data_IF_911650601840
#
_entry.id   IF_911650601840
#
_cell.length_a   1.000
_cell.length_b   1.000
_cell.length_c   1.000
_cell.angle_alpha   90.00
_cell.angle_beta   90.00
_cell.angle_gamma   90.00
#
_symmetry.space_group_name_H-M   'P 1'
#
loop_
_entity.id
_entity.type
_entity.pdbx_description
1 polymer ?
#
# COMPACT_ATOMS: atom_id res chain seq x y z
N UNK A 1 28.24 17.48 -25.22
CA UNK A 1 27.36 16.58 -26.43
C UNK A 1 26.75 15.88 -24.99
N UNK A 2 25.42 16.80 -24.89
CA UNK A 2 24.19 16.19 -23.91
C UNK A 2 23.23 14.74 -25.03
N UNK A 3 23.57 13.90 -24.87
CA UNK A 3 23.04 12.71 -24.97
C UNK A 3 21.60 12.56 -24.37
N UNK A 4 20.64 12.45 -25.45
CA UNK A 4 19.27 12.35 -25.15
C UNK A 4 18.82 10.87 -24.89
N UNK A 5 18.19 10.38 -24.13
CA UNK A 5 17.71 9.14 -24.21
C UNK A 5 16.05 9.39 -24.40
N UNK A 6 15.81 9.11 -26.21
CA UNK A 6 14.51 8.80 -26.44
C UNK A 6 13.40 7.54 -25.57
N UNK A 7 12.83 7.36 -25.26
CA UNK A 7 12.04 6.58 -25.03
C UNK A 7 10.52 6.58 -25.87
N UNK A 8 11.08 5.52 -26.85
CA UNK A 8 9.60 5.30 -27.98
C UNK A 8 8.78 4.58 -27.36
N UNK A 9 7.69 5.11 -27.44
CA UNK A 9 6.65 3.88 -27.31
C UNK A 9 6.49 3.11 -28.56
N UNK A 10 6.78 1.56 -28.62
CA UNK A 10 6.24 0.86 -29.25
C UNK A 10 4.96 0.19 -29.05
N UNK A 11 3.92 0.64 -29.91
CA UNK A 11 2.52 0.11 -29.27
C UNK A 11 2.64 -1.94 -29.28
N UNK A 12 1.87 -2.05 -28.28
CA UNK A 12 2.06 -3.57 -27.21
C UNK A 12 3.27 -4.64 -27.12
N UNK A 13 3.23 -3.89 -25.73
CA UNK A 13 3.36 -5.97 -25.41
C UNK A 13 5.10 -5.82 -24.75
N UNK A 14 6.14 -5.19 -25.37
CA UNK A 14 7.46 -6.25 -24.80
C UNK A 14 8.06 -4.70 -24.52
N UNK A 15 9.12 -4.67 -23.31
CA UNK A 15 10.48 -4.35 -23.64
C UNK A 15 11.24 -4.41 -23.70
N UNK A 16 12.03 -3.47 -24.30
CA UNK A 16 13.55 -4.43 -24.59
C UNK A 16 14.52 -2.96 -24.64
N UNK A 17 15.52 -3.47 -23.54
CA UNK A 17 16.53 -2.77 -22.92
C UNK A 17 17.74 -3.13 -24.25
N UNK A 18 18.11 -2.07 -25.23
CA UNK A 18 19.40 -2.81 -25.65
C UNK A 18 20.50 -1.64 -25.04
N UNK A 19 21.42 -2.58 -24.48
CA UNK A 19 22.57 -1.74 -23.40
C UNK A 19 23.55 -1.13 -24.15
N UNK A 20 23.60 -0.08 -23.44
CA UNK A 20 25.07 0.98 -23.34
C UNK A 20 24.97 1.57 -22.35
N UNK A 21 25.22 1.68 -20.61
CA UNK A 21 25.46 2.41 -20.04
C UNK A 21 25.18 3.44 -20.09
N UNK A 22 23.67 3.14 -19.34
CA UNK A 22 22.78 4.44 -18.04
C UNK A 22 23.65 3.73 -17.04
N UNK A 23 24.13 4.77 -16.22
CA UNK A 23 24.66 4.88 -14.83
C UNK A 23 23.26 4.06 -14.18
N UNK A 24 23.84 3.26 -13.59
CA UNK A 24 22.80 2.57 -12.47
C UNK A 24 22.09 4.18 -11.46
N UNK A 25 21.48 4.28 -11.74
CA UNK A 25 20.15 4.89 -10.83
C UNK A 25 20.08 3.83 -10.29
N UNK A 26 20.76 3.66 -8.73
CA UNK A 26 20.29 2.82 -7.48
C UNK A 26 19.34 3.29 -7.02
N UNK A 27 18.34 3.99 -7.92
CA UNK A 27 16.69 3.85 -7.60
C UNK A 27 16.26 2.80 -7.29
N UNK A 28 16.12 2.30 -6.35
CA UNK A 28 15.91 1.25 -5.46
C UNK A 28 14.32 0.42 -6.32
N UNK A 29 14.62 -0.56 -7.06
CA UNK A 29 13.54 -1.44 -8.25
C UNK A 29 12.91 -1.86 -7.10
N UNK A 30 11.30 -0.71 -6.79
CA UNK A 30 10.44 -0.89 -6.66
C UNK A 30 9.61 -2.02 -6.62
N UNK A 31 8.98 -2.53 -6.33
CA UNK A 31 8.08 -3.61 -6.92
C UNK A 31 6.75 -3.11 -6.83
N UNK A 32 5.90 -2.85 -8.00
CA UNK A 32 4.62 -2.40 -8.22
C UNK A 32 3.70 -2.57 -7.17
N UNK A 33 3.58 -4.05 -7.04
CA UNK A 33 3.16 -4.37 -5.54
C UNK A 33 2.65 -4.19 -4.12
N UNK A 34 4.38 -3.56 -4.14
CA UNK A 34 4.78 -2.63 -2.43
C UNK A 34 3.70 -1.18 -2.44
N UNK A 35 3.83 -0.60 -4.24
CA UNK A 35 3.20 0.74 -4.37
C UNK A 35 2.15 0.86 -4.12
N UNK A 36 1.21 -0.06 -5.25
CA UNK A 36 -0.28 -0.04 -5.17
C UNK A 36 -1.48 -1.09 -4.63
N UNK A 37 -0.67 -1.82 -3.55
CA UNK A 37 -1.31 -2.65 -2.78
C UNK A 37 -1.11 -1.85 -1.25
N UNK A 38 -2.36 -2.78 -0.55
CA UNK A 38 -2.46 -1.96 0.84
C UNK A 38 -2.05 -2.67 1.58
N UNK A 39 -1.02 -1.92 2.33
CA UNK A 39 0.20 -2.40 3.39
C UNK A 39 -0.58 -2.12 4.95
N UNK A 40 -0.94 -1.06 5.01
CA UNK A 40 -1.75 -0.54 6.54
C UNK A 40 -2.60 0.07 6.20
N UNK A 41 -3.92 0.29 7.76
CA UNK A 41 -4.75 1.48 7.34
C UNK A 41 -4.81 2.15 8.80
N UNK A 42 -4.40 3.46 8.49
CA UNK A 42 -4.54 4.20 9.57
C UNK A 42 -5.46 4.88 10.14
N UNK A 43 -5.73 5.27 11.53
CA UNK A 43 -6.71 5.94 11.72
C UNK A 43 -6.15 7.35 12.03
N UNK A 44 -6.63 8.69 11.75
CA UNK A 44 -6.08 9.89 11.46
C UNK A 44 -6.85 10.56 12.94
N UNK A 45 -8.42 10.69 12.40
CA UNK A 45 -8.74 11.85 13.42
C UNK A 45 -10.75 11.19 13.44
N UNK A 46 -10.98 11.04 14.78
CA UNK A 46 -12.16 10.10 14.51
C UNK A 46 -12.66 9.10 13.97
N UNK A 47 -13.32 8.71 13.45
CA UNK A 47 -13.86 7.79 12.76
C UNK A 47 -13.23 7.78 11.14
N UNK A 48 -12.16 8.60 11.03
CA UNK A 48 -11.14 8.50 9.54
C UNK A 48 -10.16 7.72 9.85
N UNK A 49 -10.09 7.18 8.15
CA UNK A 49 -9.04 6.41 8.09
C UNK A 49 -8.59 6.55 6.46
N UNK A 50 -7.15 6.54 6.68
CA UNK A 50 -6.41 6.26 5.38
C UNK A 50 -5.76 5.00 5.06
N UNK A 51 -5.52 4.55 3.60
CA UNK A 51 -5.14 3.44 3.57
C UNK A 51 -3.86 3.73 2.94
N UNK A 52 -2.67 3.18 3.34
CA UNK A 52 -1.44 3.70 2.77
C UNK A 52 -0.65 2.35 1.96
N UNK A 53 0.72 2.84 1.47
CA UNK A 53 1.05 1.34 0.68
C UNK A 53 2.52 1.41 1.60
N UNK A 54 3.39 0.59 1.08
CA UNK A 54 4.28 0.20 2.51
C UNK A 54 5.28 1.25 1.82
N UNK A 55 5.51 2.17 1.46
CA UNK A 55 5.98 3.64 1.73
C UNK A 55 5.49 4.36 2.74
N UNK A 56 4.33 3.71 3.30
CA UNK A 56 3.61 4.87 4.37
C UNK A 56 3.41 6.27 3.13
N UNK A 57 2.80 6.09 2.06
CA UNK A 57 2.08 7.02 1.19
C UNK A 57 0.64 6.71 1.07
N UNK A 58 -0.39 7.73 1.15
CA UNK A 58 -1.58 7.28 0.62
C UNK A 58 -1.59 6.22 -0.42
N UNK A 59 -2.50 5.72 -0.51
CA UNK A 59 -2.54 4.48 -2.17
C UNK A 59 -2.42 4.92 -3.33
N UNK A 60 -1.81 4.76 -4.49
CA UNK A 60 -1.60 5.54 -5.45
C UNK A 60 -1.49 6.52 -5.36
N UNK A 61 -0.56 7.48 -4.65
CA UNK A 61 0.45 8.40 -4.55
C UNK A 61 1.99 7.68 -4.47
N UNK A 62 2.71 8.44 -5.04
CA UNK A 62 3.84 8.39 -5.30
C UNK A 62 4.94 9.90 -4.79
N UNK A 63 5.18 9.74 -3.26
CA UNK A 63 6.56 10.95 -3.23
C UNK A 63 7.27 10.51 -1.93
N UNK A 64 8.06 11.85 -2.14
CA UNK A 64 8.80 11.87 -0.96
C UNK A 64 8.71 12.29 0.28
N UNK A 65 8.19 13.38 0.01
CA UNK A 65 7.45 14.61 0.64
C UNK A 65 7.34 14.01 1.89
N UNK A 66 6.90 14.17 3.04
CA UNK A 66 5.75 14.71 4.20
C UNK A 66 4.51 14.71 3.58
N UNK A 67 3.62 13.66 3.79
CA UNK A 67 1.96 13.78 3.77
C UNK A 67 1.58 13.99 4.82
N UNK A 68 0.10 14.89 5.07
CA UNK A 68 -0.59 15.40 6.12
C UNK A 68 -1.99 13.98 5.50
N UNK A 69 -2.08 13.15 6.38
CA UNK A 69 -2.96 11.97 6.07
C UNK A 69 -4.62 12.06 6.30
N UNK A 70 -4.77 13.12 6.97
CA UNK A 70 -6.04 14.15 7.06
C UNK A 70 -6.50 14.24 6.23
N UNK A 71 -6.29 14.81 4.84
CA UNK A 71 -6.57 15.05 3.32
C UNK A 71 -6.81 14.24 2.67
N UNK A 72 -6.84 12.73 3.23
CA UNK A 72 -6.45 11.40 2.38
C UNK A 72 -7.51 10.89 3.16
N UNK A 73 -8.04 10.96 4.20
CA UNK A 73 -9.05 10.29 5.29
C UNK A 73 -10.34 9.91 4.57
N UNK A 74 -11.06 8.89 4.84
CA UNK A 74 -12.05 8.81 4.49
C UNK A 74 -12.43 8.20 5.73
N UNK A 75 -13.90 8.50 5.43
CA UNK A 75 -14.95 7.81 7.27
C UNK A 75 -15.00 6.48 6.65
N UNK A 76 -14.54 5.55 7.62
CA UNK A 76 -15.14 3.92 7.48
C UNK A 76 -15.85 3.53 8.83
N UNK A 77 -16.47 2.82 8.35
CA UNK A 77 -17.50 1.48 9.52
C UNK A 77 -16.30 0.76 9.89
N UNK A 78 -15.01 1.04 10.61
CA UNK A 78 -14.50 0.04 11.27
C UNK A 78 -15.01 -0.28 12.67
N UNK A 79 -15.18 -1.98 12.74
CA UNK A 79 -15.59 -2.15 14.18
C UNK A 79 -14.03 -3.34 14.13
N UNK A 80 -14.16 -3.51 15.89
CA UNK A 80 -12.82 -4.39 16.44
C UNK A 80 -12.76 -5.74 15.36
N UNK A 81 -13.99 -6.24 15.52
CA UNK A 81 -13.88 -7.41 14.20
C UNK A 81 -13.02 -7.25 13.04
N UNK A 82 -13.96 -6.26 12.47
CA UNK A 82 -13.27 -6.20 10.76
C UNK A 82 -11.75 -5.65 11.17
N UNK A 83 -11.27 -5.26 12.06
CA UNK A 83 -9.61 -4.48 12.63
C UNK A 83 -8.58 -5.83 12.50
N UNK A 84 -10.12 -6.95 12.83
CA UNK A 84 -8.89 -8.22 13.58
C UNK A 84 -8.85 -9.02 12.10
N UNK A 85 -9.61 -8.70 11.45
CA UNK A 85 -10.00 -9.69 10.64
C UNK A 85 -8.68 -9.15 8.82
N UNK A 86 -8.56 -7.97 9.32
CA UNK A 86 -7.64 -7.15 8.69
C UNK A 86 -6.19 -7.81 8.87
N UNK A 87 -5.90 -7.40 10.07
CA UNK A 87 -4.49 -6.92 10.87
C UNK A 87 -3.64 -8.18 10.64
N UNK A 88 -2.27 -8.38 10.65
CA UNK A 88 -1.59 -9.64 10.39
C UNK A 88 -1.47 -10.72 11.80
N UNK A 89 -1.49 -9.46 12.32
CA UNK A 89 -1.02 -10.02 14.39
C UNK A 89 -2.25 -10.78 14.83
N UNK A 90 -0.98 -11.57 14.97
CA UNK A 90 -1.81 -13.13 16.28
C UNK A 90 -2.89 -12.55 17.27
N UNK A 91 -2.18 -11.49 18.10
CA UNK A 91 -2.99 -11.05 18.58
C UNK A 91 -3.79 -9.86 18.34
N UNK A 92 -5.23 -10.11 18.65
CA UNK A 92 -6.33 -9.28 18.60
C UNK A 92 -6.06 -7.42 18.50
N UNK A 93 -6.72 -7.03 17.45
CA UNK A 93 -6.76 -5.47 17.95
C UNK A 93 -8.02 -5.09 18.35
N UNK A 94 -7.73 -4.37 19.87
CA UNK A 94 -8.46 -3.41 20.23
C UNK A 94 -8.50 -2.06 19.65
N UNK A 95 -9.80 -1.32 19.15
CA UNK A 95 -10.04 -0.19 18.60
C UNK A 95 -10.19 0.43 20.13
N UNK A 96 -8.82 1.49 20.13
CA UNK A 96 -8.50 2.14 21.60
C UNK A 96 -9.31 3.65 21.39
N UNK A 97 -9.86 4.29 19.81
CA UNK A 97 -9.95 5.48 19.63
C UNK A 97 -9.02 6.25 19.51
N UNK A 98 -7.95 6.29 19.41
CA UNK A 98 -6.32 6.95 19.74
C UNK A 98 -6.08 7.29 17.99
N UNK A 99 -5.71 8.45 17.68
CA UNK A 99 -5.51 8.81 16.36
C UNK A 99 -3.94 8.07 16.07
N UNK A 100 -3.48 7.47 15.11
CA UNK A 100 -2.11 6.54 14.73
C UNK A 100 -2.31 5.39 14.83
N UNK A 101 -3.48 5.22 15.41
CA UNK A 101 -4.17 3.93 15.20
C UNK A 101 -4.07 2.44 14.24
N UNK A 102 -2.96 1.97 14.09
CA UNK A 102 -2.46 1.16 12.63
C UNK A 102 -2.84 -0.16 12.31
N UNK A 103 -3.67 -0.84 11.30
CA UNK A 103 -3.84 -2.11 11.25
C UNK A 103 -3.14 -2.13 9.91
N UNK A 104 -2.02 -3.13 10.50
CA UNK A 104 -1.25 -3.78 8.97
C UNK A 104 -1.64 -5.12 8.15
N UNK A 105 -1.81 -4.95 7.20
CA UNK A 105 -2.41 -6.54 6.51
C UNK A 105 -1.23 -7.59 6.37
N UNK A 106 0.45 -7.33 6.63
CA UNK A 106 1.34 -8.19 6.51
C UNK A 106 2.55 -7.01 7.19
N UNK A 107 3.76 -7.91 7.60
CA UNK A 107 4.94 -7.54 7.79
C UNK A 107 5.88 -8.10 7.45
N UNK A 108 7.36 -8.02 7.46
CA UNK A 108 8.26 -8.21 6.76
C UNK A 108 8.42 -9.96 6.86
N UNK A 109 8.13 -10.35 7.95
CA UNK A 109 8.23 -12.04 8.25
C UNK A 109 7.02 -12.35 7.37
N UNK A 110 6.20 -12.02 7.15
CA UNK A 110 4.55 -12.07 5.90
C UNK A 110 4.58 -11.63 5.30
N UNK A 111 5.36 -10.60 3.87
CA UNK A 111 5.41 -10.37 2.63
C UNK A 111 5.35 -11.06 1.80
N UNK A 112 3.24 -10.49 0.94
CA UNK A 112 3.09 -11.17 0.34
C UNK A 112 3.61 -10.87 -1.45
N UNK A 113 4.67 -10.10 -1.41
CA UNK A 113 5.37 -9.73 -2.73
C UNK A 113 7.05 -10.09 -2.06
N UNK A 114 7.24 -11.14 -1.20
CA UNK A 114 8.85 -11.04 -1.09
C UNK A 114 8.97 -12.37 -2.07
N UNK A 115 10.18 -13.11 -1.98
CA UNK A 115 10.30 -14.53 -2.46
C UNK A 115 9.85 -15.75 -1.83
N UNK A 116 9.16 -15.59 -0.31
CA UNK A 116 7.60 -16.48 0.02
C UNK A 116 6.49 -16.31 -0.59
N UNK A 117 6.02 -15.61 -1.53
CA UNK A 117 5.01 -14.89 -1.80
C UNK A 117 3.87 -15.72 -1.96
N UNK A 118 4.26 -17.08 -2.66
CA UNK A 118 3.21 -18.27 -2.55
C UNK A 118 2.61 -18.51 -1.14
N UNK A 119 3.53 -18.39 -0.36
CA UNK A 119 2.53 -18.63 1.01
C UNK A 119 1.61 -17.69 1.78
N UNK A 120 2.41 -16.44 1.48
CA UNK A 120 1.67 -15.43 2.49
C UNK A 120 0.68 -14.56 1.08
N UNK A 121 0.34 -14.42 0.25
CA UNK A 121 -0.04 -14.28 -0.85
C UNK A 121 -2.00 -14.57 -0.25
N UNK A 122 -2.28 -15.98 -0.22
CA UNK A 122 -3.48 -16.37 -0.17
C UNK A 122 -4.09 -15.68 1.35
N UNK A 123 -3.44 -15.39 2.28
CA UNK A 123 -4.19 -14.60 3.35
C UNK A 123 -4.06 -13.33 2.78
N UNK A 124 -2.63 -12.89 2.32
CA UNK A 124 -3.21 -11.17 2.25
C UNK A 124 -4.59 -10.96 1.29
N UNK A 125 -4.67 -12.00 0.08
CA UNK A 125 -5.94 -11.70 -0.78
C UNK A 125 -7.30 -12.14 -0.08
N UNK A 126 -7.25 -12.82 1.55
CA UNK A 126 -8.59 -12.39 2.08
C UNK A 126 -8.95 -11.40 2.47
N UNK A 127 -7.88 -10.43 3.07
CA UNK A 127 -7.61 -9.31 3.83
C UNK A 127 -8.34 -8.19 2.67
N UNK A 128 -7.52 -8.37 1.64
CA UNK A 128 -8.06 -7.35 0.42
C UNK A 128 -9.51 -7.40 -0.10
N UNK A 129 -10.00 -9.25 0.31
CA UNK A 129 -11.59 -8.95 0.29
C UNK A 129 -12.31 -8.81 1.07
N UNK A 130 -12.17 -8.60 2.22
CA UNK A 130 -12.58 -7.78 3.27
C UNK A 130 -12.63 -6.00 3.16
N UNK A 131 -11.54 -5.53 2.87
CA UNK A 131 -11.11 -4.39 2.43
C UNK A 131 -12.20 -3.77 1.51
N UNK A 132 -12.07 -4.86 0.39
CA UNK A 132 -12.76 -4.13 -0.45
C UNK A 132 -14.46 -4.00 0.01
N UNK A 133 -15.08 -4.55 0.45
CA UNK A 133 -16.34 -4.60 1.22
C UNK A 133 -16.65 -3.53 2.50
N UNK A 134 -15.41 -2.67 2.40
CA UNK A 134 -15.93 -2.03 3.78
C UNK A 134 -16.66 -0.81 3.02
N UNK A 135 -17.60 -0.11 3.64
CA UNK A 135 -18.45 1.28 3.51
C UNK A 135 -18.22 2.46 3.87
N UNK A 136 -18.41 3.58 2.81
CA UNK A 136 -17.78 4.54 3.62
C UNK A 136 -18.81 5.10 4.44
N UNK A 137 -18.73 6.33 4.70
CA UNK A 137 -19.75 6.95 5.27
C UNK A 137 -20.07 8.78 4.49
N UNK A 138 -21.01 8.70 3.31
CA UNK A 138 -20.60 9.94 2.35
C UNK A 138 -21.82 10.87 3.67
N UNK A 139 -21.04 11.85 4.23
CA UNK A 139 -21.56 12.57 5.26
C UNK A 139 -21.82 13.97 4.38
N UNK A 140 -23.28 14.42 3.91
CA UNK A 140 -23.99 15.42 3.31
C UNK A 140 -23.76 16.65 3.88
#
# INVERSE_FOLDING_TARGET
>A
MTTYTEYRYLAEGDYVSTAENVKKDTGHNRSVGKLYFPYLIQRTRGDRWVVLNRDYKPLGIVTREHVDYDQYAILLKMTAKIANALTYKATGVELTGVEDESIYFYDDGCNPFGPDSQKHWPTYQEKLKILSKLETVITR
#
